data_IF_079762124994
#
_entry.id   IF_079762124994
#
_cell.length_a   1.000
_cell.length_b   1.000
_cell.length_c   1.000
_cell.angle_alpha   90.00
_cell.angle_beta   90.00
_cell.angle_gamma   90.00
#
_symmetry.space_group_name_H-M   'P 1'
#
loop_
_entity.id
_entity.type
_entity.pdbx_description
1 polymer ?
#
# COMPACT_ATOMS: atom_id res chain seq x y z
N UNK A 1 35.76 22.85 -13.76
CA UNK A 1 35.55 21.68 -12.67
C UNK A 1 33.98 21.45 -13.06
N UNK A 2 33.80 20.27 -13.94
CA UNK A 2 32.33 20.09 -14.12
C UNK A 2 31.68 18.81 -12.76
N UNK A 3 30.49 19.52 -13.06
CA UNK A 3 29.79 19.13 -11.44
C UNK A 3 29.33 17.75 -12.32
N UNK A 4 29.79 16.64 -11.76
CA UNK A 4 28.84 15.55 -12.75
C UNK A 4 28.04 15.33 -11.48
N UNK A 5 26.33 15.70 -12.33
CA UNK A 5 25.17 14.83 -11.61
C UNK A 5 25.57 13.41 -11.78
N UNK A 6 25.05 13.45 -10.26
CA UNK A 6 25.04 11.96 -9.54
C UNK A 6 23.75 11.55 -10.24
N UNK A 7 23.86 10.36 -11.36
CA UNK A 7 22.74 9.84 -11.99
C UNK A 7 22.40 8.88 -11.00
N UNK A 8 21.25 8.71 -10.88
CA UNK A 8 20.28 7.85 -9.45
C UNK A 8 20.11 6.80 -10.20
N UNK A 9 21.18 5.71 -9.77
CA UNK A 9 20.79 4.30 -10.12
C UNK A 9 19.31 3.81 -10.10
N UNK A 10 19.29 3.35 -11.55
CA UNK A 10 17.95 2.77 -11.68
C UNK A 10 16.83 2.12 -11.12
N UNK A 11 17.71 1.67 -10.00
CA UNK A 11 16.72 0.99 -8.95
C UNK A 11 16.66 1.95 -7.92
N UNK A 12 16.98 2.82 -7.72
CA UNK A 12 16.61 3.66 -6.61
C UNK A 12 15.43 4.09 -6.16
N UNK A 13 14.38 3.75 -5.27
CA UNK A 13 13.17 4.30 -5.03
C UNK A 13 13.67 5.98 -4.45
N UNK A 14 12.59 6.75 -5.04
CA UNK A 14 12.76 8.22 -4.49
C UNK A 14 11.03 8.64 -4.01
N UNK A 15 10.48 7.71 -4.16
CA UNK A 15 8.81 8.72 -3.31
C UNK A 15 8.37 7.22 -2.58
N UNK A 16 7.85 7.76 -1.22
CA UNK A 16 7.19 6.49 -0.30
C UNK A 16 5.56 6.88 -0.79
N UNK A 17 5.00 6.09 -1.16
CA UNK A 17 3.57 6.72 -1.77
C UNK A 17 2.62 5.52 -0.69
N UNK A 18 2.87 5.27 0.78
CA UNK A 18 2.01 4.73 1.35
C UNK A 18 2.55 4.53 3.14
N UNK A 19 2.09 6.02 3.57
CA UNK A 19 2.27 6.46 4.78
C UNK A 19 1.69 6.91 5.57
N UNK A 20 1.57 6.31 6.86
CA UNK A 20 0.43 6.86 8.01
C UNK A 20 1.07 7.88 8.77
N UNK A 21 0.00 8.93 9.45
CA UNK A 21 0.73 10.18 10.61
C UNK A 21 -0.14 10.34 11.71
N UNK A 22 0.16 11.19 12.16
CA UNK A 22 -1.04 10.76 13.67
C UNK A 22 -3.43 11.22 12.88
N UNK A 23 -2.72 11.55 11.50
CA UNK A 23 -4.57 11.15 11.53
C UNK A 23 -4.89 9.92 11.11
N UNK A 24 -4.38 8.90 11.48
CA UNK A 24 -4.50 7.27 11.24
C UNK A 24 -4.74 7.12 12.59
N UNK A 25 -5.91 6.24 12.60
CA UNK A 25 -6.29 5.74 14.09
C UNK A 25 -5.38 4.62 14.71
N UNK A 26 -4.84 3.87 13.91
CA UNK A 26 -3.72 3.03 14.67
C UNK A 26 -2.27 3.58 14.39
N UNK A 27 -2.39 4.51 14.23
CA UNK A 27 -0.66 5.37 14.08
C UNK A 27 -0.51 6.21 15.42
N UNK A 28 -0.47 5.41 16.53
CA UNK A 28 -0.32 6.71 18.02
C UNK A 28 1.23 7.53 17.75
N UNK A 29 1.72 6.60 17.03
CA UNK A 29 3.20 7.56 16.91
C UNK A 29 3.42 8.23 15.44
N UNK A 30 2.31 7.72 14.46
CA UNK A 30 2.79 9.12 13.45
C UNK A 30 2.91 10.83 13.40
N UNK A 31 3.54 11.15 12.76
CA UNK A 31 3.52 12.53 12.71
C UNK A 31 4.50 13.23 11.51
N UNK A 32 3.69 14.29 10.69
CA UNK A 32 3.44 13.91 9.48
C UNK A 32 4.57 15.09 9.01
N UNK A 33 4.90 16.08 9.84
CA UNK A 33 6.09 16.65 9.69
C UNK A 33 7.56 15.82 10.05
N UNK A 34 7.32 15.23 10.72
CA UNK A 34 8.62 14.39 11.15
C UNK A 34 8.73 13.30 10.01
N UNK A 35 7.47 12.59 9.74
CA UNK A 35 8.16 12.18 8.76
C UNK A 35 8.56 12.79 7.13
N UNK A 36 7.76 13.91 7.05
CA UNK A 36 8.61 14.89 5.89
C UNK A 36 10.37 14.56 6.08
N UNK A 37 10.74 15.51 7.31
CA UNK A 37 12.21 15.15 7.96
C UNK A 37 13.05 14.40 7.41
N UNK A 38 12.16 12.91 7.64
CA UNK A 38 12.66 11.31 7.58
C UNK A 38 13.19 11.61 6.14
N UNK A 39 11.69 11.78 5.27
CA UNK A 39 12.20 11.32 3.94
C UNK A 39 12.75 12.44 3.39
N UNK A 40 13.07 13.67 3.54
CA UNK A 40 14.02 14.26 3.22
C UNK A 40 15.81 13.77 3.75
N UNK A 41 16.03 13.24 4.78
CA UNK A 41 17.09 13.58 5.41
C UNK A 41 17.78 12.34 4.67
N UNK A 42 16.47 10.90 3.92
CA UNK A 42 16.93 9.53 2.70
C UNK A 42 17.07 10.01 1.56
N UNK A 43 16.34 11.26 1.18
CA UNK A 43 17.00 11.38 -0.24
C UNK A 43 15.89 11.39 -1.28
N UNK A 44 14.68 10.70 -0.53
CA UNK A 44 13.12 10.77 -0.98
C UNK A 44 12.80 11.96 -1.42
N UNK A 45 12.11 11.96 -2.83
CA UNK A 45 11.66 13.41 -3.49
C UNK A 45 9.98 13.75 -3.21
N UNK A 46 9.50 12.70 -2.74
CA UNK A 46 8.01 12.27 -2.76
C UNK A 46 7.45 11.62 -1.41
N UNK A 47 6.37 11.89 -1.20
CA UNK A 47 5.69 11.31 0.21
C UNK A 47 4.15 11.07 0.04
N UNK A 48 3.65 10.63 0.30
CA UNK A 48 2.18 10.51 0.27
C UNK A 48 1.53 10.16 1.64
N UNK A 49 0.65 10.88 2.11
CA UNK A 49 0.28 10.02 3.45
C UNK A 49 -1.21 9.90 3.19
N UNK A 50 -1.44 8.35 3.16
CA UNK A 50 -2.69 7.86 2.75
C UNK A 50 -3.29 7.15 4.04
N UNK A 51 -4.13 7.89 4.77
CA UNK A 51 -4.58 8.11 6.31
C UNK A 51 -5.60 6.92 5.90
N UNK A 52 -5.59 5.90 7.04
CA UNK A 52 -7.13 5.20 7.01
C UNK A 52 -8.10 5.57 7.00
N UNK A 53 -9.01 4.80 5.68
CA UNK A 53 -10.50 5.20 5.77
C UNK A 53 -11.14 4.19 6.15
N UNK A 54 -10.76 2.91 7.34
CA UNK A 54 -11.35 1.84 7.08
C UNK A 54 -12.94 1.92 8.08
N UNK A 55 -14.27 1.01 7.64
CA UNK A 55 -15.60 1.12 7.72
C UNK A 55 -15.83 -0.01 8.70
N UNK A 56 -14.65 -1.15 9.00
CA UNK A 56 -14.92 -2.55 10.02
C UNK A 56 -15.34 -1.84 11.31
N UNK A 57 -15.35 -3.49 11.80
CA UNK A 57 -15.61 -3.01 13.64
C UNK A 57 -14.43 -2.74 14.18
N UNK A 58 -13.44 -3.05 13.90
CA UNK A 58 -12.01 -2.47 14.44
C UNK A 58 -11.71 -1.09 14.36
N UNK A 59 -12.34 -0.28 13.34
CA UNK A 59 -11.55 1.05 13.20
C UNK A 59 -13.53 1.76 13.72
N UNK A 60 -14.19 1.11 14.17
CA UNK A 60 -15.87 1.58 14.70
C UNK A 60 -15.31 2.62 15.80
N UNK A 61 -16.07 3.75 15.38
CA UNK A 61 -15.63 5.21 15.75
C UNK A 61 -14.90 6.02 15.18
N UNK A 62 -13.56 5.89 14.61
CA UNK A 62 -12.20 6.29 14.15
C UNK A 62 -12.42 6.66 12.79
N UNK A 63 -13.31 8.14 12.76
CA UNK A 63 -13.34 8.70 11.46
C UNK A 63 -12.10 9.90 10.77
N UNK A 64 -11.43 9.81 9.64
CA UNK A 64 -11.05 10.44 8.75
C UNK A 64 -11.53 11.92 9.21
N UNK A 65 -11.22 12.75 9.79
CA UNK A 65 -11.09 14.44 9.63
C UNK A 65 -10.59 15.02 8.48
N UNK A 66 -11.16 14.84 7.37
CA UNK A 66 -10.45 15.44 5.79
C UNK A 66 -10.16 16.79 6.14
N UNK A 67 -11.42 17.62 6.77
CA UNK A 67 -10.88 19.04 6.79
C UNK A 67 -9.16 19.00 7.26
N UNK A 68 -9.20 18.96 8.62
CA UNK A 68 -7.95 18.92 9.27
C UNK A 68 -6.99 18.45 8.80
N UNK A 69 -6.68 17.30 7.96
CA UNK A 69 -5.89 16.55 7.59
C UNK A 69 -5.40 16.83 6.35
N UNK A 70 -6.15 17.39 5.58
CA UNK A 70 -5.53 18.44 4.36
C UNK A 70 -5.27 19.57 4.72
N UNK A 71 -5.61 20.48 5.61
CA UNK A 71 -4.43 21.57 5.93
C UNK A 71 -3.37 21.19 6.85
N UNK A 72 -3.47 19.98 7.07
CA UNK A 72 -1.93 19.54 8.04
C UNK A 72 -1.00 19.04 6.57
N UNK A 73 -1.57 18.61 5.80
CA UNK A 73 -0.47 18.51 4.37
C UNK A 73 -0.17 19.81 3.86
N UNK A 74 -1.32 20.69 3.63
CA UNK A 74 -0.59 21.91 2.95
C UNK A 74 0.12 22.62 3.87
N UNK A 75 -0.04 22.14 5.02
CA UNK A 75 0.98 23.15 6.37
C UNK A 75 2.42 22.41 5.94
N UNK A 76 2.58 21.20 5.82
CA UNK A 76 3.60 20.25 5.57
C UNK A 76 4.14 20.90 3.95
N UNK A 77 3.06 20.70 2.94
CA UNK A 77 3.58 21.70 1.39
C UNK A 77 4.32 22.99 1.45
N UNK A 78 4.15 23.92 2.56
CA UNK A 78 4.25 25.13 2.60
C UNK A 78 6.08 24.67 3.43
N UNK A 79 6.12 24.27 4.75
CA UNK A 79 7.58 23.66 5.91
C UNK A 79 8.51 23.34 4.47
N UNK A 80 8.23 22.26 4.02
CA UNK A 80 8.84 21.63 3.31
C UNK A 80 9.43 21.56 1.52
N UNK A 81 9.67 22.71 1.11
CA UNK A 81 8.89 22.67 -0.39
C UNK A 81 9.68 21.94 -1.05
N UNK A 82 11.06 21.65 -0.82
CA UNK A 82 11.92 20.26 -1.88
C UNK A 82 11.17 18.97 -1.60
N UNK A 83 10.84 18.39 -0.94
CA UNK A 83 9.69 17.54 -0.63
C UNK A 83 8.64 17.74 -1.58
N UNK A 84 7.92 16.78 -2.14
CA UNK A 84 6.55 16.57 -2.73
C UNK A 84 5.43 16.00 -2.03
N UNK A 85 4.73 16.40 -1.28
CA UNK A 85 4.04 16.02 0.00
C UNK A 85 2.63 15.95 -1.09
N UNK A 86 2.10 14.49 -0.77
CA UNK A 86 0.88 14.38 -1.46
C UNK A 86 -0.44 13.95 -0.16
N UNK A 87 -1.44 14.66 -0.61
CA UNK A 87 -3.01 13.76 0.13
C UNK A 87 -3.41 12.58 -0.41
N UNK A 88 -3.03 11.31 0.35
CA UNK A 88 -3.80 10.27 0.24
C UNK A 88 -4.91 9.70 0.98
N UNK A 89 -5.54 8.91 0.31
CA UNK A 89 -6.53 7.58 1.49
C UNK A 89 -6.28 6.38 1.30
N UNK A 90 -6.15 5.34 2.17
CA UNK A 90 -5.59 4.02 1.65
C UNK A 90 -8.04 3.89 2.45
N UNK A 91 -8.69 3.62 1.78
CA UNK A 91 -9.51 2.83 1.37
C UNK A 91 -9.53 1.24 2.00
N UNK A 92 -10.13 1.28 3.37
CA UNK A 92 -10.51 -0.50 3.24
C UNK A 92 -11.83 -0.56 3.04
N UNK A 93 -11.89 -2.14 2.46
CA UNK A 93 -13.04 -2.39 1.63
C UNK A 93 -13.61 -1.83 1.12
N UNK A 94 -13.55 -0.69 0.50
CA UNK A 94 -14.53 -0.09 -0.54
C UNK A 94 -15.45 -0.57 -1.21
N UNK A 95 -15.51 -1.99 -1.21
CA UNK A 95 -16.37 -2.68 -2.18
C UNK A 95 -17.42 -2.93 -1.33
N UNK A 96 -17.43 -3.12 0.13
CA UNK A 96 -18.34 -3.24 1.14
C UNK A 96 -18.97 -2.07 1.41
N UNK A 97 -18.37 -1.18 1.79
CA UNK A 97 -19.04 0.17 2.14
C UNK A 97 -18.80 1.56 0.87
N UNK A 98 -19.15 0.94 -0.30
CA UNK A 98 -19.44 2.11 -1.43
C UNK A 98 -19.91 3.47 -1.46
N UNK A 99 -20.77 3.73 -0.50
CA UNK A 99 -21.49 5.00 -0.06
C UNK A 99 -20.37 5.73 0.68
N UNK A 100 -19.76 5.23 1.65
CA UNK A 100 -19.24 5.75 2.49
C UNK A 100 -17.89 6.29 2.10
N UNK A 101 -17.38 5.12 1.48
CA UNK A 101 -16.11 5.54 0.48
C UNK A 101 -16.31 6.49 -0.43
N UNK A 102 -17.01 6.53 -0.75
CA UNK A 102 -17.41 7.47 -2.44
C UNK A 102 -17.90 9.00 -1.65
N UNK A 103 -18.66 8.60 -0.12
CA UNK A 103 -18.93 10.13 0.25
C UNK A 103 -17.84 11.03 0.80
N UNK A 104 -16.78 9.99 1.35
CA UNK A 104 -15.19 10.60 2.40
C UNK A 104 -14.70 11.06 0.75
N UNK A 105 -14.57 10.42 -0.55
CA UNK A 105 -14.08 10.99 -1.35
C UNK A 105 -14.39 12.52 -2.08
N UNK A 106 -15.51 12.66 -1.50
CA UNK A 106 -16.19 13.86 -1.84
C UNK A 106 -16.05 15.05 -1.00
N UNK A 107 -15.36 14.80 0.02
CA UNK A 107 -15.04 15.95 1.28
C UNK A 107 -13.94 16.45 1.13
N UNK A 108 -12.83 16.01 0.00
CA UNK A 108 -11.79 16.72 -0.32
C UNK A 108 -11.02 16.14 -1.39
N UNK A 109 -10.26 16.97 -1.88
CA UNK A 109 -9.05 16.17 -3.28
C UNK A 109 -7.84 15.15 -2.70
N UNK A 110 -7.79 14.05 -2.83
CA UNK A 110 -6.78 13.39 -2.47
C UNK A 110 -5.74 13.30 -3.81
N UNK A 111 -4.40 13.32 -4.12
CA UNK A 111 -3.47 13.28 -4.95
C UNK A 111 -3.53 11.86 -5.33
N UNK A 112 -3.62 10.52 -4.60
CA UNK A 112 -3.23 9.24 -4.40
C UNK A 112 -4.25 8.44 -3.27
N UNK A 113 -5.24 7.60 -4.44
CA UNK A 113 -6.28 6.70 -3.28
C UNK A 113 -5.85 5.48 -3.13
N UNK A 114 -5.48 4.99 -2.59
CA UNK A 114 -5.69 3.15 -1.99
C UNK A 114 -6.57 2.49 -1.88
N UNK A 115 -6.43 1.09 -2.43
CA UNK A 115 -7.64 0.25 -2.25
C UNK A 115 -6.97 -1.02 -1.58
N UNK A 116 -7.58 -1.17 -0.22
CA UNK A 116 -6.96 -1.77 0.77
C UNK A 116 -8.17 -3.48 1.55
N UNK A 117 -7.72 -4.44 1.81
CA UNK A 117 -8.65 -5.33 2.35
C UNK A 117 -7.96 -6.07 3.87
N UNK A 118 -8.72 -5.61 5.13
CA UNK A 118 -7.78 -5.65 6.03
C UNK A 118 -8.35 -6.61 6.78
N UNK A 119 -9.81 -7.02 6.06
CA UNK A 119 -10.59 -7.92 6.52
C UNK A 119 -11.24 -8.85 5.43
N UNK A 120 -11.38 -10.39 6.00
CA UNK A 120 -12.14 -11.21 4.99
C UNK A 120 -13.50 -11.43 5.49
N UNK A 121 -14.66 -12.15 4.83
CA UNK A 121 -15.78 -12.45 4.97
C UNK A 121 -15.37 -13.93 5.16
N UNK A 122 -15.59 -14.59 6.01
CA UNK A 122 -15.84 -15.88 6.62
C UNK A 122 -17.16 -16.62 7.28
N UNK A 123 -17.98 -17.16 6.20
CA UNK A 123 -18.89 -17.89 6.83
C UNK A 123 -19.86 -16.20 6.84
N UNK A 124 -20.77 -16.60 7.86
CA UNK A 124 -21.82 -15.39 8.34
C UNK A 124 -21.01 -14.32 8.83
N UNK A 125 -19.47 -14.07 9.79
CA UNK A 125 -18.44 -13.56 9.90
C UNK A 125 -17.78 -13.27 9.80
N UNK A 126 -17.08 -11.72 10.04
CA UNK A 126 -15.89 -10.75 9.32
C UNK A 126 -15.16 -10.51 10.17
N UNK A 127 -13.47 -11.67 9.42
CA UNK A 127 -12.60 -11.89 9.90
C UNK A 127 -11.18 -11.09 9.89
N UNK A 128 -11.03 -10.07 11.10
CA UNK A 128 -9.99 -9.15 10.84
C UNK A 128 -8.39 -9.74 10.69
N UNK A 129 -7.89 -9.39 9.53
CA UNK A 129 -6.77 -10.46 9.54
C UNK A 129 -5.05 -9.57 10.24
N UNK A 130 -5.34 -8.37 10.66
CA UNK A 130 -4.36 -8.32 12.16
C UNK A 130 -4.73 -8.63 13.44
N UNK A 131 -5.78 -9.40 13.63
CA UNK A 131 -6.02 -10.10 14.98
C UNK A 131 -5.82 -11.43 15.06
N UNK A 132 -4.69 -11.34 15.51
CA UNK A 132 -3.81 -13.08 15.51
C UNK A 132 -4.68 -14.32 15.94
N UNK A 133 -5.52 -13.85 17.13
CA UNK A 133 -6.54 -14.76 18.17
C UNK A 133 -7.36 -15.43 17.00
N UNK A 134 -8.33 -14.52 16.35
CA UNK A 134 -9.00 -14.92 15.29
C UNK A 134 -8.61 -15.57 14.35
N UNK A 135 -7.56 -15.45 13.59
CA UNK A 135 -6.47 -15.88 13.04
C UNK A 135 -6.11 -17.24 12.99
N UNK A 136 -5.95 -17.48 14.28
CA UNK A 136 -5.28 -18.60 15.05
C UNK A 136 -6.72 -19.84 14.93
N UNK A 137 -7.83 -19.10 14.71
CA UNK A 137 -8.98 -19.99 14.39
C UNK A 137 -9.18 -20.76 13.06
N UNK A 138 -8.91 -19.89 12.65
CA UNK A 138 -9.40 -20.23 11.17
C UNK A 138 -8.38 -21.05 10.34
N UNK A 139 -8.83 -21.66 9.00
CA UNK A 139 -7.96 -22.24 8.11
C UNK A 139 -7.19 -21.35 7.26
N UNK A 140 -5.91 -21.56 7.70
CA UNK A 140 -5.51 -20.76 6.70
C UNK A 140 -5.36 -20.73 5.14
N UNK A 141 -5.32 -21.59 4.54
CA UNK A 141 -5.89 -21.94 3.13
C UNK A 141 -7.07 -21.05 2.68
N UNK A 142 -8.07 -21.62 3.23
CA UNK A 142 -9.39 -21.04 2.87
C UNK A 142 -9.46 -19.27 3.36
N UNK A 143 -8.55 -19.28 4.06
CA UNK A 143 -8.63 -17.48 4.70
C UNK A 143 -7.97 -16.65 3.23
N UNK A 144 -6.62 -17.70 3.23
CA UNK A 144 -5.57 -16.51 1.66
C UNK A 144 -6.91 -17.18 0.55
N UNK A 145 -7.69 -18.61 0.32
CA UNK A 145 -8.44 -17.93 -1.07
C UNK A 145 -9.46 -16.71 -0.75
N UNK A 146 -10.43 -16.69 0.21
CA UNK A 146 -11.31 -15.72 0.44
C UNK A 146 -10.33 -14.19 0.36
N UNK A 147 -9.65 -14.11 0.56
CA UNK A 147 -9.17 -13.02 0.51
C UNK A 147 -8.27 -12.84 -0.59
N UNK A 148 -8.26 -13.42 -1.85
CA UNK A 148 -8.04 -13.39 -3.16
C UNK A 148 -9.16 -13.17 -4.23
N UNK A 149 -10.46 -14.05 -3.11
CA UNK A 149 -11.78 -13.71 -4.15
C UNK A 149 -12.35 -12.16 -3.73
N UNK A 150 -12.32 -11.93 -2.86
CA UNK A 150 -12.78 -10.76 -2.33
C UNK A 150 -11.91 -9.99 -2.76
N UNK A 151 -10.01 -9.88 -2.90
CA UNK A 151 -10.16 -8.52 -3.51
C UNK A 151 -10.33 -8.28 -5.00
N UNK A 152 -10.17 -9.63 -5.64
CA UNK A 152 -11.59 -9.55 -6.98
C UNK A 152 -12.98 -8.47 -7.43
N UNK A 153 -13.47 -8.69 -5.82
CA UNK A 153 -14.82 -8.24 -5.74
C UNK A 153 -14.58 -6.64 -5.67
N UNK A 154 -13.53 -6.24 -5.20
CA UNK A 154 -13.13 -4.91 -4.70
C UNK A 154 -12.35 -4.11 -5.37
N UNK A 155 -11.57 -4.66 -6.66
CA UNK A 155 -11.28 -4.22 -8.23
C UNK A 155 -12.19 -4.10 -8.45
N UNK A 156 -13.32 -4.57 -8.76
CA UNK A 156 -14.42 -4.94 -10.17
C UNK A 156 -15.30 -4.05 -9.02
N UNK A 157 -15.49 -3.55 -7.90
CA UNK A 157 -16.32 -2.40 -7.39
C UNK A 157 -16.93 -1.30 -7.82
N UNK A 158 -18.06 -0.96 -7.48
CA UNK A 158 -18.01 0.92 -7.74
C UNK A 158 -17.08 2.16 -7.70
N UNK A 159 -16.04 1.57 -6.31
CA UNK A 159 -15.52 2.76 -6.12
C UNK A 159 -13.75 2.64 -6.64
N UNK A 160 -13.72 4.02 -7.25
CA UNK A 160 -12.63 3.76 -8.34
C UNK A 160 -11.01 3.92 -7.21
N UNK A 161 -9.97 3.63 -7.25
CA UNK A 161 -8.81 3.76 -7.03
C UNK A 161 -7.30 3.53 -7.80
N UNK A 162 -6.43 4.15 -7.67
CA UNK A 162 -5.03 3.98 -8.38
C UNK A 162 -4.31 3.35 -8.01
N UNK A 163 -4.13 2.88 -6.90
CA UNK A 163 -3.14 1.47 -6.16
C UNK A 163 -4.07 0.00 -5.48
N UNK A 164 -3.88 -0.39 -5.93
CA UNK A 164 -4.42 -1.58 -5.14
C UNK A 164 -2.63 -1.99 -3.73
N UNK A 165 -3.34 -1.96 -2.78
CA UNK A 165 -2.13 -2.43 -1.74
C UNK A 165 -1.84 -3.43 -1.41
N UNK A 166 -0.64 -3.76 -0.57
CA UNK A 166 -0.41 -4.57 0.06
C UNK A 166 -0.98 -6.30 -0.35
N UNK A 167 -0.57 -6.48 -1.41
CA UNK A 167 -1.52 -7.92 -2.38
C UNK A 167 -0.50 -8.80 -1.20
N UNK A 168 -1.29 -10.15 -0.83
CA UNK A 168 -1.19 -11.45 0.13
C UNK A 168 -0.79 -10.73 1.51
N UNK A 169 -1.51 -9.71 2.12
CA UNK A 169 -1.82 -8.58 3.55
C UNK A 169 -1.56 -9.97 4.87
N UNK A 170 -2.82 -11.04 4.29
CA UNK A 170 -2.69 -12.07 5.88
C UNK A 170 -1.29 -12.24 6.03
N UNK A 171 -0.20 -12.88 5.08
CA UNK A 171 1.17 -13.14 5.36
C UNK A 171 2.07 -13.04 6.26
N UNK A 172 1.66 -11.41 6.79
CA UNK A 172 2.34 -10.63 7.73
C UNK A 172 2.53 -11.27 9.19
N UNK A 173 0.52 -11.78 9.01
CA UNK A 173 0.40 -12.54 10.23
C UNK A 173 0.36 -14.25 10.46
N UNK A 174 1.28 -14.24 9.42
CA UNK A 174 1.09 -16.16 9.01
C UNK A 174 1.96 -16.77 10.57
N UNK A 175 1.03 -17.42 11.29
CA UNK A 175 1.54 -18.74 12.32
C UNK A 175 2.53 -19.06 12.15
N UNK A 176 3.85 -19.13 13.62
CA UNK A 176 4.36 -20.10 13.46
C UNK A 176 4.26 -21.70 12.99
N UNK A 177 3.06 -22.24 13.44
CA UNK A 177 2.66 -23.46 13.63
C UNK A 177 2.09 -23.94 12.23
N UNK A 178 1.63 -22.84 11.18
CA UNK A 178 0.80 -22.91 10.02
C UNK A 178 2.36 -23.89 9.15
N UNK A 179 1.81 -24.58 8.17
CA UNK A 179 2.62 -24.63 6.78
C UNK A 179 3.24 -23.07 6.37
N UNK A 180 5.03 -23.02 6.18
CA UNK A 180 5.02 -22.00 5.01
C UNK A 180 4.63 -20.93 4.16
N UNK A 181 3.80 -20.29 4.17
CA UNK A 181 3.06 -19.54 3.07
C UNK A 181 4.36 -19.77 1.72
N UNK A 182 3.67 -20.07 0.54
CA UNK A 182 3.98 -20.16 -0.66
C UNK A 182 3.16 -19.30 -1.51
N UNK A 183 3.30 -18.14 -2.23
CA UNK A 183 2.99 -17.77 -3.43
C UNK A 183 1.99 -18.61 -4.66
N UNK A 184 3.23 -19.28 -4.62
CA UNK A 184 2.43 -20.24 -6.11
C UNK A 184 1.70 -21.84 -5.38
N UNK A 185 1.42 -21.22 -4.30
CA UNK A 185 0.09 -22.50 -3.90
C UNK A 185 -0.89 -21.54 -4.34
N UNK A 186 -0.87 -20.50 -4.67
CA UNK A 186 -2.33 -19.98 -4.65
C UNK A 186 -1.91 -18.86 -6.81
N UNK A 187 -1.29 -19.53 -7.19
CA UNK A 187 -1.21 -18.54 -8.59
C UNK A 187 -2.14 -18.23 -9.02
N UNK A 188 -3.03 -19.10 -9.08
CA UNK A 188 -4.34 -18.58 -10.01
C UNK A 188 -5.12 -18.10 -9.21
N UNK A 189 -5.80 -17.66 -8.15
CA UNK A 189 -6.61 -17.27 -7.42
C UNK A 189 -4.95 -15.56 -7.63
N UNK A 190 -4.20 -15.31 -7.15
CA UNK A 190 -3.31 -14.18 -7.42
C UNK A 190 -3.40 -13.66 -8.87
N UNK A 191 -3.26 -14.68 -9.77
CA UNK A 191 -3.41 -13.94 -11.16
C UNK A 191 -4.66 -13.52 -11.49
N UNK A 192 -5.95 -13.97 -11.36
CA UNK A 192 -6.85 -13.66 -11.10
C UNK A 192 -7.31 -11.98 -10.66
N UNK A 193 -6.71 -11.71 -9.50
CA UNK A 193 -6.80 -10.63 -8.73
C UNK A 193 -5.39 -9.44 -9.69
N UNK A 194 -4.38 -9.66 -10.28
CA UNK A 194 -3.90 -8.92 -11.63
C UNK A 194 -4.43 -8.86 -12.51
N UNK A 195 -5.36 -10.09 -12.75
CA UNK A 195 -5.91 -9.58 -14.46
C UNK A 195 -6.91 -8.63 -13.75
N UNK A 196 -7.50 -8.21 -13.16
CA UNK A 196 -8.43 -7.63 -12.83
C UNK A 196 -7.89 -5.91 -12.41
N UNK A 197 -6.79 -5.68 -11.92
CA UNK A 197 -5.99 -5.32 -11.85
C UNK A 197 -5.85 -4.58 -13.00
N UNK A 198 -4.93 -5.38 -14.09
CA UNK A 198 -5.23 -4.75 -15.37
C UNK A 198 -6.12 -4.02 -16.10
N UNK A 199 -7.48 -5.18 -15.90
CA UNK A 199 -8.84 -4.59 -16.62
C UNK A 199 -9.18 -3.23 -16.03
N UNK A 200 -8.71 -2.82 -15.07
CA UNK A 200 -9.09 -1.68 -14.22
C UNK A 200 -8.00 0.13 -14.21
N UNK A 201 -6.90 -0.94 -15.31
CA UNK A 201 -5.68 0.14 -14.83
C UNK A 201 -5.55 0.64 -13.23
N UNK A 202 -5.43 -0.25 -12.54
CA UNK A 202 -4.86 -0.04 -10.98
C UNK A 202 -3.51 -0.65 -11.43
N UNK A 203 -2.84 0.35 -10.28
CA UNK A 203 -1.36 0.11 -10.27
C UNK A 203 -1.09 -1.02 -8.94
N UNK A 204 -0.01 -1.74 -9.20
CA UNK A 204 0.20 -2.96 -7.85
C UNK A 204 1.30 -2.10 -7.08
N UNK A 205 1.36 -1.97 -5.92
CA UNK A 205 1.87 -1.32 -4.54
C UNK A 205 2.74 -2.78 -4.37
N UNK A 206 4.14 -2.52 -4.28
CA UNK A 206 5.19 -2.93 -3.64
C UNK A 206 5.37 -2.67 -2.26
N UNK A 207 4.88 -3.09 -0.98
CA UNK A 207 4.81 -2.36 0.19
C UNK A 207 5.97 -3.41 1.14
N UNK A 208 6.68 -2.43 1.88
CA UNK A 208 7.45 -2.96 2.81
C UNK A 208 7.35 -2.55 3.49
N UNK A 209 6.76 -2.85 4.29
CA UNK A 209 6.06 -2.86 6.00
C UNK A 209 7.24 -3.10 6.42
N UNK A 210 7.38 -2.40 7.69
CA UNK A 210 8.52 -2.95 8.87
C UNK A 210 10.08 -3.30 8.40
N UNK A 211 10.62 -2.87 7.25
CA UNK A 211 11.30 -2.73 6.17
C UNK A 211 12.45 -4.33 6.50
N UNK A 212 11.38 -5.02 6.56
CA UNK A 212 11.82 -6.67 7.58
C UNK A 212 11.96 -7.41 6.54
N UNK A 213 11.46 -8.54 7.38
CA UNK A 213 11.61 -10.10 6.49
C UNK A 213 10.75 -10.00 5.19
N UNK A 214 11.58 -10.05 4.10
CA UNK A 214 11.23 -10.50 2.71
C UNK A 214 10.17 -11.28 2.90
N UNK A 215 10.32 -12.88 3.61
CA UNK A 215 9.43 -13.83 3.25
C UNK A 215 7.60 -13.68 3.78
N UNK A 216 7.72 -11.81 5.19
CA UNK A 216 6.36 -11.94 5.77
C UNK A 216 6.05 -10.85 5.36
N UNK A 217 6.89 -9.64 5.69
CA UNK A 217 6.53 -8.10 5.81
C UNK A 217 6.32 -7.98 4.21
N UNK A 218 7.10 -7.98 3.15
CA UNK A 218 6.75 -7.26 1.91
C UNK A 218 5.81 -8.12 0.92
N UNK A 219 5.20 -6.88 0.86
CA UNK A 219 3.45 -7.48 -0.09
C UNK A 219 3.35 -6.50 -1.72
N UNK A 220 3.21 -7.54 -2.19
CA UNK A 220 3.43 -8.98 -2.47
C UNK A 220 4.60 -9.67 -2.58
N UNK A 221 4.90 -10.79 -2.46
CA UNK A 221 6.52 -11.46 -2.88
C UNK A 221 6.97 -11.76 -4.15
N UNK A 222 8.35 -11.40 -4.20
CA UNK A 222 8.97 -11.20 -5.70
C UNK A 222 8.45 -11.65 -7.34
N UNK A 223 8.01 -13.51 -6.84
CA UNK A 223 7.43 -13.94 -7.38
C UNK A 223 6.34 -13.20 -8.34
N UNK A 224 5.16 -12.83 -7.45
CA UNK A 224 3.74 -11.63 -7.79
C UNK A 224 4.23 -10.54 -8.81
N UNK A 225 5.22 -10.22 -8.05
CA UNK A 225 5.33 -9.06 -9.22
C UNK A 225 5.90 -9.06 -10.18
N UNK A 226 6.57 -10.86 -10.75
CA UNK A 226 7.17 -10.96 -12.19
C UNK A 226 5.52 -11.59 -12.97
N UNK A 227 4.67 -11.85 -11.81
CA UNK A 227 3.80 -12.55 -12.68
C UNK A 227 2.72 -10.95 -12.78
N UNK A 228 2.98 -10.29 -11.84
CA UNK A 228 2.15 -8.81 -12.37
C UNK A 228 2.47 -8.22 -13.89
N UNK A 229 3.98 -8.20 -13.96
CA UNK A 229 4.63 -7.94 -15.38
C UNK A 229 4.01 -8.81 -16.42
N UNK A 230 4.11 -10.01 -15.86
CA UNK A 230 3.37 -11.06 -17.06
C UNK A 230 1.98 -11.27 -17.52
N UNK A 231 1.11 -10.77 -16.55
CA UNK A 231 -0.32 -10.59 -16.70
C UNK A 231 -0.07 -9.02 -17.41
N UNK A 232 0.61 -8.13 -17.82
CA UNK A 232 0.27 -6.83 -18.48
C UNK A 232 0.56 -5.71 -17.53
N UNK A 233 0.63 -5.89 -16.52
CA UNK A 233 0.67 -5.02 -15.24
C UNK A 233 1.76 -3.77 -15.61
N UNK A 234 1.81 -2.31 -15.60
CA UNK A 234 2.02 -1.42 -16.09
C UNK A 234 2.61 -0.59 -15.33
N UNK A 235 2.33 -0.41 -14.29
CA UNK A 235 2.67 0.15 -12.96
C UNK A 235 2.98 -0.12 -11.40
N UNK A 236 4.08 -0.12 -11.03
CA UNK A 236 4.26 -0.10 -9.60
C UNK A 236 4.22 1.20 -8.63
N UNK A 237 3.85 1.29 -7.63
CA UNK A 237 3.69 2.13 -6.57
C UNK A 237 4.63 1.08 -5.63
N UNK A 238 5.49 1.90 -5.05
CA UNK A 238 6.42 1.68 -3.61
C UNK A 238 6.09 2.39 -2.21
N UNK A 239 5.68 1.86 -1.24
CA UNK A 239 5.38 2.28 0.17
C UNK A 239 5.83 1.36 1.43
N UNK A 240 6.05 2.22 1.98
CA UNK A 240 6.63 1.61 3.39
C UNK A 240 5.70 1.61 4.01
N UNK A 241 4.52 1.80 4.33
CA UNK A 241 3.20 1.76 5.03
C UNK A 241 3.83 2.14 6.63
N UNK A 242 4.15 3.11 6.77
CA UNK A 242 5.09 3.36 7.72
C UNK A 242 3.96 4.04 9.30
N UNK A 243 3.88 3.80 10.22
CA UNK A 243 3.05 4.28 11.50
C UNK A 243 3.80 5.00 12.51
N UNK A 244 5.06 5.28 12.17
CA UNK A 244 6.70 5.51 13.01
C UNK A 244 7.32 6.39 11.85
N UNK A 245 7.67 7.97 11.89
CA UNK A 245 8.50 8.44 11.35
C UNK A 245 10.21 7.82 11.08
N UNK A 246 10.47 6.50 11.98
CA UNK A 246 11.58 6.23 11.76
C UNK A 246 11.54 5.09 10.92
N UNK A 247 10.46 4.66 10.29
CA UNK A 247 10.01 3.56 9.27
C UNK A 247 9.58 4.28 8.38
N UNK A 248 9.75 5.10 7.51
CA UNK A 248 9.62 5.57 6.65
C UNK A 248 10.73 5.33 5.41
N UNK A 249 10.13 4.75 4.22
CA UNK A 249 11.08 4.17 3.23
C UNK A 249 12.17 3.15 3.77
N UNK A 250 11.53 2.48 4.49
CA UNK A 250 12.12 1.26 5.14
C UNK A 250 11.78 0.05 3.71
N UNK A 251 13.13 -0.88 4.17
CA UNK A 251 13.22 -1.70 2.88
C UNK A 251 12.72 -1.18 1.20
N UNK A 252 13.13 0.04 0.53
CA UNK A 252 13.14 0.59 -0.39
C UNK A 252 14.33 0.09 -1.09
N UNK A 253 15.25 -0.21 -0.74
CA UNK A 253 16.70 -1.17 -1.84
C UNK A 253 16.28 -2.11 -2.19
N UNK A 254 15.50 -3.02 -0.94
CA UNK A 254 15.13 -3.97 -1.61
C UNK A 254 14.05 -3.88 -2.49
N UNK A 255 12.85 -3.03 -2.15
CA UNK A 255 11.77 -3.08 -3.48
C UNK A 255 12.86 -2.54 -4.95
N UNK A 256 13.34 -1.50 -4.41
CA UNK A 256 13.96 -1.17 -5.80
C UNK A 256 15.06 -2.51 -6.85
N UNK A 257 15.54 -3.08 -6.24
CA UNK A 257 16.11 -4.38 -6.71
C UNK A 257 14.72 -5.41 -6.97
N UNK A 258 14.16 -5.52 -6.61
CA UNK A 258 12.98 -6.71 -6.95
C UNK A 258 11.87 -5.71 -8.57
N UNK A 259 11.71 -4.51 -7.90
CA UNK A 259 10.97 -3.76 -8.97
C UNK A 259 11.68 -3.73 -10.45
N UNK A 260 13.33 -3.19 -10.36
CA UNK A 260 13.81 -3.39 -11.39
C UNK A 260 14.12 -5.09 -12.28
N UNK A 261 14.39 -6.12 -11.62
CA UNK A 261 14.58 -7.38 -11.98
C UNK A 261 13.25 -7.65 -12.14
N UNK A 262 11.86 -7.63 -11.96
CA UNK A 262 10.98 -7.75 -12.53
C UNK A 262 10.50 -6.46 -14.31
N UNK A 263 11.35 -5.49 -14.22
CA UNK A 263 11.52 -5.00 -15.59
C UNK A 263 10.69 -3.57 -15.57
N UNK A 264 10.60 -3.12 -14.00
CA UNK A 264 10.54 -1.61 -13.97
C UNK A 264 11.08 -0.87 -13.59
N UNK A 265 10.80 0.30 -13.99
CA UNK A 265 11.86 1.52 -13.68
C UNK A 265 10.86 2.95 -13.23
N UNK A 266 11.72 4.09 -12.58
CA UNK A 266 11.29 4.77 -12.26
C UNK A 266 10.61 5.50 -12.94
N UNK A 267 9.30 6.18 -13.13
CA UNK A 267 8.62 6.89 -14.16
C UNK A 267 9.16 8.27 -14.21
N UNK A 268 9.43 8.62 -15.64
CA UNK A 268 9.37 10.13 -15.61
C UNK A 268 8.71 10.73 -15.86
N UNK A 269 7.33 10.45 -15.90
CA UNK A 269 6.07 11.54 -15.99
C UNK A 269 5.38 11.64 -14.26
N UNK A 270 5.43 10.57 -13.79
CA UNK A 270 5.19 10.93 -12.46
C UNK A 270 5.94 10.24 -11.43
N UNK A 271 6.03 11.42 -10.23
CA UNK A 271 7.54 10.64 -9.48
C UNK A 271 6.42 10.04 -8.35
N UNK A 272 7.47 8.72 -7.88
CA UNK A 272 6.75 7.96 -7.66
C UNK A 272 6.47 6.55 -8.00
N UNK A 273 5.62 6.48 -9.03
CA UNK A 273 5.41 5.25 -9.63
C UNK A 273 6.60 4.76 -10.89
N UNK A 274 6.84 3.57 -10.26
CA UNK A 274 7.14 2.94 -11.33
C UNK A 274 6.71 2.15 -12.69
N UNK A 275 7.13 2.10 -13.55
CA UNK A 275 6.73 1.81 -15.14
C UNK A 275 7.54 0.68 -15.76
N UNK A 276 6.64 -0.02 -16.38
CA UNK A 276 7.54 -1.24 -17.31
C UNK A 276 7.77 -0.37 -18.67
N UNK A 277 8.90 -0.90 -19.40
CA UNK A 277 8.74 -0.48 -20.77
C UNK A 277 7.63 -1.16 -22.04
#
# INVERSE_FOLDING_TARGET
MSVATEGSSPSQVLADLHVHSEWSWDAPRGAMAESCRRAIALGIKAIAFTEHADYSALAAGARLDVAGYLETVADCKREFPRLAVWSGVELGEPHRFPAEASGLLTRGRFDLVLGSLHSVISGDSVLELSEVDQLAQADPQQTMRAYFAELVELIEGPVAFEVLSHLEYPKRFWLPGWAPYRSEEYEAEIRAVLEAAVGRDVALELNTSRGGDPTRALCPSPVVVGWWRQTGGRRLSVGSDAHDPTTVAAGFRLAGEIGAAAGFAPSAVRIGLWTSA
#
